data_IF_181877864777
#
_entry.id   IF_181877864777
#
_cell.length_a   1.000
_cell.length_b   1.000
_cell.length_c   1.000
_cell.angle_alpha   90.00
_cell.angle_beta   90.00
_cell.angle_gamma   90.00
#
_symmetry.space_group_name_H-M   'P 1'
#
loop_
_entity.id
_entity.type
_entity.pdbx_description
1 polymer ?
#
# COMPACT_ATOMS: atom_id res chain seq x y z
N UNK A 1 26.32 3.67 8.59
CA UNK A 1 24.88 3.25 9.30
C UNK A 1 24.56 4.24 10.09
N UNK A 2 23.41 4.40 10.44
CA UNK A 2 22.95 5.49 11.63
C UNK A 2 23.12 4.45 12.78
N UNK A 3 23.32 5.44 14.06
CA UNK A 3 23.45 4.60 15.45
C UNK A 3 22.06 4.58 16.12
N UNK A 4 21.20 5.76 15.86
CA UNK A 4 19.80 6.25 16.54
C UNK A 4 18.85 6.26 15.59
N UNK A 5 17.78 6.12 14.98
CA UNK A 5 16.24 6.33 14.69
C UNK A 5 15.61 6.52 15.17
N UNK A 6 14.39 7.42 14.67
CA UNK A 6 12.91 7.43 15.54
C UNK A 6 12.15 6.68 14.63
N UNK A 7 11.35 6.11 14.93
CA UNK A 7 10.05 5.22 14.25
C UNK A 7 8.94 6.41 14.27
N UNK A 8 8.64 6.72 13.42
CA UNK A 8 7.25 8.19 13.73
C UNK A 8 5.73 7.41 13.22
N UNK A 9 5.69 6.19 13.31
CA UNK A 9 4.58 5.15 13.08
C UNK A 9 4.34 4.50 14.85
N UNK A 10 3.68 3.25 14.58
CA UNK A 10 2.60 2.53 15.59
C UNK A 10 2.58 1.02 14.74
N UNK A 11 1.89 0.28 15.64
CA UNK A 11 1.21 -1.03 15.52
C UNK A 11 2.50 -2.07 15.39
N UNK A 12 2.30 -2.65 14.22
CA UNK A 12 2.83 -3.85 13.32
C UNK A 12 4.41 -3.26 13.03
N UNK A 13 4.20 -1.96 12.38
CA UNK A 13 5.04 -1.90 11.01
C UNK A 13 6.04 -0.80 12.24
N UNK A 14 5.80 -0.41 12.97
CA UNK A 14 6.67 -0.09 14.44
C UNK A 14 7.67 -0.64 15.17
N UNK A 15 6.93 -2.25 15.36
CA UNK A 15 7.56 -3.13 15.52
C UNK A 15 8.42 -4.03 14.51
N UNK A 16 7.76 -4.37 13.01
CA UNK A 16 9.05 -4.94 12.22
C UNK A 16 10.25 -3.82 12.26
N UNK A 17 9.84 -2.64 12.13
CA UNK A 17 11.31 -1.80 11.99
C UNK A 17 11.89 -1.49 13.14
N UNK A 18 11.56 -2.33 14.35
CA UNK A 18 12.31 -2.01 15.84
C UNK A 18 12.91 -3.43 15.54
N UNK A 19 12.64 -4.62 14.63
CA UNK A 19 13.12 -5.82 14.78
C UNK A 19 14.18 -5.37 13.89
N UNK A 20 13.96 -5.14 12.82
CA UNK A 20 15.22 -4.83 11.80
C UNK A 20 16.44 -4.29 12.10
N UNK A 21 16.27 -2.65 12.93
CA UNK A 21 17.01 -2.14 13.61
C UNK A 21 17.87 -2.85 14.65
N UNK A 22 17.30 -3.34 15.38
CA UNK A 22 17.94 -4.41 16.62
C UNK A 22 18.62 -5.62 15.56
N UNK A 23 18.49 -6.09 14.73
CA UNK A 23 19.26 -7.34 13.62
C UNK A 23 20.50 -6.72 13.62
N UNK A 24 20.71 -5.20 12.99
CA UNK A 24 21.36 -4.38 12.08
C UNK A 24 22.52 -3.57 13.03
N UNK A 25 21.79 -3.75 15.00
CA UNK A 25 22.83 -3.03 15.49
C UNK A 25 22.68 -1.35 15.83
N UNK A 26 21.03 -1.24 15.63
CA UNK A 26 20.95 0.15 15.50
C UNK A 26 19.75 0.71 16.59
N UNK A 27 19.73 1.33 17.28
CA UNK A 27 19.05 2.08 18.56
C UNK A 27 17.92 2.80 17.94
N UNK A 28 16.69 1.99 19.00
CA UNK A 28 15.60 2.98 18.39
C UNK A 28 14.62 3.63 19.76
N UNK A 29 13.86 4.46 18.77
CA UNK A 29 13.15 5.53 19.36
C UNK A 29 11.86 5.28 19.10
N UNK A 30 10.51 4.90 19.69
CA UNK A 30 9.28 4.94 19.62
C UNK A 30 8.96 6.18 19.43
N UNK A 31 7.92 6.62 18.82
CA UNK A 31 6.99 7.64 19.69
C UNK A 31 5.54 7.12 19.69
N UNK A 32 4.88 7.54 20.98
CA UNK A 32 3.46 6.68 20.75
C UNK A 32 2.46 7.87 21.19
N UNK A 33 1.29 7.75 20.79
CA UNK A 33 -0.23 9.14 21.67
C UNK A 33 -0.61 8.09 22.98
N UNK A 34 -0.25 8.79 23.65
CA UNK A 34 -1.43 8.33 25.42
C UNK A 34 -2.19 7.09 24.93
N UNK A 35 -3.33 6.70 23.95
CA UNK A 35 -3.83 5.71 23.93
C UNK A 35 -2.71 4.17 23.41
N UNK A 36 -1.55 4.59 22.73
CA UNK A 36 -0.59 3.31 23.00
C UNK A 36 0.71 3.38 23.38
N UNK A 37 0.19 4.23 24.65
CA UNK A 37 1.41 4.06 25.92
C UNK A 37 1.54 2.12 26.30
N UNK A 38 0.51 1.43 26.21
CA UNK A 38 0.84 -0.01 26.16
C UNK A 38 0.74 -0.79 25.29
N UNK A 39 1.36 -0.35 24.01
CA UNK A 39 1.51 -0.84 22.91
C UNK A 39 3.23 -1.72 22.30
N UNK A 40 3.06 -3.11 22.20
CA UNK A 40 4.35 -3.28 22.12
C UNK A 40 5.64 -2.50 21.30
N UNK A 41 5.56 -1.54 20.30
CA UNK A 41 6.29 -1.15 19.82
C UNK A 41 7.18 -0.33 21.16
N UNK A 42 6.14 0.14 22.12
CA UNK A 42 6.80 1.09 22.93
C UNK A 42 8.23 0.13 23.69
N UNK A 43 7.02 -1.17 24.23
CA UNK A 43 7.84 -1.80 25.18
C UNK A 43 9.21 -2.32 24.58
N UNK A 44 9.27 -2.88 23.28
CA UNK A 44 10.51 -3.33 22.48
C UNK A 44 11.32 -1.81 22.06
N UNK A 45 11.24 -1.20 22.13
CA UNK A 45 12.01 0.46 21.49
C UNK A 45 12.97 0.49 22.55
N UNK A 46 14.56 0.98 22.55
CA UNK A 46 15.28 1.50 23.01
C UNK A 46 15.02 2.16 23.87
N UNK A 47 14.09 3.30 23.39
CA UNK A 47 13.99 4.84 24.05
C UNK A 47 12.36 5.19 23.57
N UNK A 48 11.72 5.55 24.40
CA UNK A 48 9.92 6.38 24.06
C UNK A 48 9.78 7.56 24.45
N UNK A 49 9.13 7.98 23.44
CA UNK A 49 8.73 9.59 23.90
C UNK A 49 6.82 9.55 23.28
N UNK A 50 6.46 9.87 24.64
CA UNK A 50 5.06 10.49 24.12
C UNK A 50 4.82 11.64 23.44
N UNK A 51 3.95 11.88 22.19
CA UNK A 51 4.12 12.37 21.50
C UNK A 51 2.63 13.36 21.36
N UNK A 52 2.41 13.00 22.28
CA UNK A 52 0.40 13.89 22.59
C UNK A 52 -0.81 12.76 22.56
N UNK A 53 -2.29 12.99 22.82
CA UNK A 53 -3.34 12.33 23.19
C UNK A 53 -3.62 11.74 22.08
N UNK A 54 -4.43 10.79 22.05
CA UNK A 54 -5.29 9.31 21.51
C UNK A 54 -5.11 10.01 19.81
N UNK A 55 -5.74 11.22 19.23
CA UNK A 55 -5.96 11.95 18.16
C UNK A 55 -4.79 11.43 17.22
N UNK A 56 -4.91 11.15 15.87
CA UNK A 56 -3.55 11.39 15.59
C UNK A 56 -3.68 12.53 14.77
N UNK A 57 -4.24 13.19 14.62
CA UNK A 57 -3.55 14.95 13.99
C UNK A 57 -3.38 15.58 15.58
N UNK A 58 -3.31 14.99 16.71
CA UNK A 58 -2.66 15.70 17.85
C UNK A 58 -1.11 14.85 18.44
N UNK A 59 -0.69 13.58 18.01
CA UNK A 59 -0.14 12.92 17.73
C UNK A 59 0.98 12.62 16.83
N UNK A 60 0.61 11.18 16.21
CA UNK A 60 1.13 11.04 14.77
C UNK A 60 1.05 11.92 13.69
N UNK A 61 0.53 12.52 13.33
CA UNK A 61 0.66 13.54 12.66
C UNK A 61 1.23 14.97 12.68
N UNK A 62 1.45 15.06 14.21
CA UNK A 62 2.04 16.18 14.57
C UNK A 62 3.43 16.57 14.38
N UNK A 63 3.61 17.16 13.30
CA UNK A 63 5.55 17.18 12.61
C UNK A 63 6.30 17.85 13.88
N UNK A 64 5.85 18.97 14.57
CA UNK A 64 6.79 19.52 15.22
C UNK A 64 7.05 18.49 16.94
N UNK A 65 6.05 18.12 17.34
CA UNK A 65 6.49 16.87 18.37
C UNK A 65 7.43 16.00 17.53
N UNK A 66 7.13 15.19 16.87
CA UNK A 66 7.94 14.15 16.04
C UNK A 66 9.08 14.56 16.08
N UNK A 67 9.56 16.21 15.26
CA UNK A 67 10.96 16.71 14.78
C UNK A 67 11.49 17.14 16.51
N UNK A 68 10.77 17.57 17.65
CA UNK A 68 11.37 17.63 18.77
C UNK A 68 11.82 16.03 19.68
N UNK A 69 10.59 15.43 19.24
CA UNK A 69 10.91 13.98 19.85
C UNK A 69 12.59 13.41 19.43
N UNK A 70 12.70 13.61 18.12
CA UNK A 70 13.90 13.29 17.42
C UNK A 70 14.76 14.11 17.63
N UNK A 71 15.08 15.35 18.00
CA UNK A 71 16.07 16.19 18.33
C UNK A 71 16.20 15.91 19.68
N UNK A 72 15.30 15.52 20.82
CA UNK A 72 15.91 15.41 22.35
C UNK A 72 16.10 13.85 22.32
N UNK A 73 15.96 13.17 21.64
CA UNK A 73 16.49 11.86 21.89
C UNK A 73 18.09 11.28 20.92
N UNK A 74 17.98 13.16 20.25
CA UNK A 74 19.88 12.59 19.73
C UNK A 74 19.68 11.68 18.43
N UNK A 75 18.35 10.92 17.89
CA UNK A 75 17.91 10.35 17.00
C UNK A 75 18.44 10.87 15.81
N UNK A 76 19.21 10.44 14.89
CA UNK A 76 20.05 10.47 13.46
C UNK A 76 19.14 10.60 12.32
N UNK A 77 18.03 9.84 12.13
CA UNK A 77 16.99 9.47 10.99
C UNK A 77 15.82 9.14 11.82
N UNK A 78 14.57 9.40 10.82
CA UNK A 78 13.20 8.98 10.72
C UNK A 78 12.65 8.18 10.31
N UNK A 79 12.27 7.04 10.35
CA UNK A 79 11.70 6.05 9.58
C UNK A 79 10.34 6.33 9.90
N UNK A 80 9.04 6.53 8.95
CA UNK A 80 7.96 7.26 9.03
C UNK A 80 7.25 5.80 8.58
N UNK A 81 7.85 4.74 8.02
CA UNK A 81 6.62 3.38 8.04
C UNK A 81 5.90 3.67 6.65
N UNK A 82 4.42 3.22 7.06
CA UNK A 82 3.60 3.62 6.07
C UNK A 82 2.50 4.45 6.68
N UNK A 83 1.22 5.32 5.83
CA UNK A 83 0.63 5.38 6.78
C UNK A 83 1.22 7.59 7.43
N UNK A 84 -0.04 7.82 7.90
CA UNK A 84 0.46 9.00 8.34
C UNK A 84 1.49 9.85 7.46
N UNK A 85 2.62 9.97 8.17
CA UNK A 85 3.18 11.43 7.40
C UNK A 85 4.74 10.66 6.79
N UNK A 86 4.52 9.64 5.67
CA UNK A 86 5.15 8.60 5.17
C UNK A 86 5.10 9.31 3.88
N UNK A 87 3.88 10.15 3.37
CA UNK A 87 3.99 10.70 2.40
C UNK A 87 3.77 11.95 1.93
N UNK A 88 4.32 12.48 3.22
CA UNK A 88 3.89 14.24 3.56
C UNK A 88 5.21 14.88 3.11
N UNK A 89 4.98 15.56 2.08
CA UNK A 89 6.62 16.24 1.24
C UNK A 89 7.14 17.28 2.31
N UNK A 90 5.84 17.91 2.85
CA UNK A 90 6.47 18.82 4.34
C UNK A 90 6.94 18.41 5.05
N UNK A 91 6.67 17.55 5.86
CA UNK A 91 7.58 16.76 6.80
C UNK A 91 8.76 16.49 6.38
N UNK A 92 9.09 15.40 5.21
CA UNK A 92 10.36 15.17 4.69
C UNK A 92 11.09 16.77 4.37
N UNK A 93 10.72 17.37 3.74
CA UNK A 93 11.61 18.71 3.83
C UNK A 93 12.35 19.13 5.35
N UNK A 94 11.04 19.45 6.25
CA UNK A 94 11.15 19.43 7.83
C UNK A 94 12.68 18.95 8.03
N UNK A 95 12.46 17.54 8.03
CA UNK A 95 13.70 16.51 8.60
C UNK A 95 15.13 17.09 7.71
N UNK A 96 14.95 17.53 6.60
CA UNK A 96 15.72 17.81 5.93
C UNK A 96 16.43 18.99 6.62
N UNK A 97 15.67 19.94 6.38
CA UNK A 97 15.96 21.57 7.29
C UNK A 97 16.73 21.69 8.82
N UNK A 98 16.24 20.35 9.32
CA UNK A 98 17.07 19.93 10.54
C UNK A 98 17.91 18.86 10.51
N UNK A 99 18.29 18.95 9.41
CA UNK A 99 19.38 17.53 9.26
C UNK A 99 19.17 16.75 9.95
N UNK A 100 18.15 16.13 9.97
CA UNK A 100 17.51 14.49 10.51
C UNK A 100 17.25 13.76 8.35
N UNK A 101 17.63 12.61 8.99
CA UNK A 101 17.77 12.04 7.50
C UNK A 101 16.47 11.53 7.35
N UNK A 102 15.90 11.43 6.23
CA UNK A 102 14.23 10.90 6.72
C UNK A 102 14.80 9.58 5.46
N UNK A 103 14.02 8.79 6.36
CA UNK A 103 14.24 7.11 5.44
C UNK A 103 12.90 6.50 4.78
N UNK A 104 13.45 7.70 3.49
CA UNK A 104 12.19 7.50 2.27
C UNK A 104 12.58 8.17 1.37
N UNK A 105 12.25 9.09 0.08
CA UNK A 105 12.73 9.90 -1.01
C UNK A 105 12.36 10.60 -0.89
N UNK A 106 13.73 11.82 -1.79
CA UNK A 106 13.07 13.07 -1.53
C UNK A 106 11.82 13.53 -1.45
N UNK A 107 11.82 15.47 -1.28
CA UNK A 107 10.42 15.85 -0.53
C UNK A 107 9.92 16.14 -1.94
N UNK A 108 10.93 16.27 -3.14
CA UNK A 108 10.50 16.40 -3.88
C UNK A 108 9.61 15.65 -5.10
N UNK A 109 10.04 14.38 -4.90
CA UNK A 109 9.97 13.30 -5.41
C UNK A 109 8.08 13.19 -4.81
N UNK A 110 8.19 12.92 -3.57
CA UNK A 110 6.86 12.94 -2.73
C UNK A 110 5.63 13.91 -3.10
N UNK A 111 6.18 14.88 -3.35
CA UNK A 111 5.04 16.18 -3.87
C UNK A 111 4.94 16.24 -5.42
N UNK A 112 5.90 15.26 -6.09
CA UNK A 112 5.81 15.00 -7.53
C UNK A 112 4.76 14.17 -7.83
N UNK A 113 4.81 12.73 -7.00
CA UNK A 113 4.17 11.58 -7.41
C UNK A 113 2.76 11.42 -6.25
N UNK A 114 2.60 12.40 -5.08
CA UNK A 114 1.38 12.71 -5.11
C UNK A 114 0.25 13.46 -5.64
N UNK A 115 0.84 14.08 -6.48
CA UNK A 115 -0.16 14.64 -7.65
C UNK A 115 -0.09 14.01 -8.61
N UNK A 116 -1.57 13.72 -8.57
CA UNK A 116 -1.95 12.76 -9.64
C UNK A 116 -1.78 12.80 -11.25
N UNK A 117 -2.29 14.24 -11.10
CA UNK A 117 -2.00 14.37 -12.85
C UNK A 117 -0.61 14.67 -13.17
N UNK A 118 0.28 15.69 -12.17
CA UNK A 118 1.75 15.40 -12.67
C UNK A 118 2.21 13.98 -12.46
N UNK A 119 1.95 13.17 -11.58
CA UNK A 119 2.41 12.15 -11.86
C UNK A 119 2.41 11.19 -13.39
N UNK A 120 1.28 11.10 -13.93
CA UNK A 120 0.61 10.79 -15.31
C UNK A 120 1.39 10.99 -16.38
N UNK A 121 1.61 12.92 -16.00
CA UNK A 121 1.85 13.34 -17.24
C UNK A 121 3.66 13.25 -17.12
N UNK A 122 4.35 12.75 -16.09
CA UNK A 122 5.61 12.76 -15.79
C UNK A 122 6.02 10.98 -16.65
N UNK A 123 5.18 10.27 -15.79
CA UNK A 123 4.98 8.50 -16.33
C UNK A 123 4.92 8.49 -18.25
N UNK A 124 3.92 9.58 -18.51
CA UNK A 124 3.83 9.11 -20.04
C UNK A 124 4.66 9.79 -20.60
N UNK A 125 5.41 10.96 -20.54
CA UNK A 125 6.91 11.06 -20.78
C UNK A 125 7.91 10.15 -20.74
N UNK A 126 8.20 9.59 -19.73
CA UNK A 126 9.05 8.50 -19.71
C UNK A 126 8.77 7.15 -20.52
N UNK A 127 7.66 7.05 -20.79
CA UNK A 127 7.38 5.82 -22.16
C UNK A 127 6.33 4.91 -20.81
N UNK A 128 5.90 5.16 -19.67
CA UNK A 128 5.07 4.48 -18.98
C UNK A 128 3.92 4.44 -19.43
N UNK A 129 3.30 3.31 -19.97
CA UNK A 129 1.72 2.74 -19.88
C UNK A 129 0.75 3.55 -19.49
N UNK A 130 0.07 4.34 -19.64
CA UNK A 130 -1.10 5.23 -18.40
C UNK A 130 -2.19 4.57 -19.48
N UNK A 131 -2.93 4.98 -18.82
CA UNK A 131 -4.59 4.23 -19.00
C UNK A 131 -4.92 5.64 -19.97
N UNK A 132 -5.44 5.33 -21.32
CA UNK A 132 -5.84 6.03 -22.33
C UNK A 132 -7.01 6.96 -22.15
N UNK A 133 -6.67 8.29 -22.53
CA UNK A 133 -7.54 9.25 -21.94
C UNK A 133 -7.00 10.75 -22.31
N UNK A 134 -8.11 11.66 -22.11
CA UNK A 134 -7.55 13.04 -22.09
C UNK A 134 -6.96 13.69 -21.52
N UNK A 135 -5.78 14.74 -22.13
CA UNK A 135 -4.97 15.36 -21.61
C UNK A 135 -5.67 16.71 -20.59
N UNK A 136 -5.90 16.76 -19.70
CA UNK A 136 -6.56 17.93 -19.18
C UNK A 136 -7.91 18.21 -18.88
N UNK A 137 -8.84 18.78 -18.59
CA UNK A 137 -9.99 19.12 -18.79
C UNK A 137 -10.91 19.33 -19.83
N UNK A 138 -11.91 18.44 -20.10
CA UNK A 138 -13.03 18.85 -20.92
C UNK A 138 -13.68 19.96 -21.14
N UNK A 139 -13.10 20.84 -22.19
CA UNK A 139 -13.85 21.96 -22.95
C UNK A 139 -15.64 21.98 -22.75
N UNK A 140 -15.87 20.62 -23.22
CA UNK A 140 -17.17 20.66 -23.82
C UNK A 140 -17.76 19.00 -23.63
N UNK A 141 -18.95 19.23 -24.22
CA UNK A 141 -19.59 17.45 -24.28
C UNK A 141 -19.25 17.20 -25.72
N UNK A 142 -19.20 18.41 -26.58
CA UNK A 142 -18.63 17.41 -28.15
C UNK A 142 -17.37 17.03 -27.91
N UNK A 143 -16.53 17.28 -26.81
CA UNK A 143 -14.82 17.18 -26.90
C UNK A 143 -15.13 15.62 -25.87
N UNK A 144 -15.81 15.81 -25.49
CA UNK A 144 -16.14 14.46 -24.47
C UNK A 144 -16.33 13.14 -25.69
N UNK A 145 -17.06 13.34 -26.68
CA UNK A 145 -18.24 12.73 -27.74
C UNK A 145 -17.01 11.98 -27.98
N UNK A 146 -16.04 13.21 -28.92
CA UNK A 146 -14.97 12.79 -29.96
C UNK A 146 -13.75 12.03 -28.97
N UNK A 147 -13.46 12.54 -27.87
CA UNK A 147 -12.68 11.50 -26.92
C UNK A 147 -13.02 10.44 -26.63
N UNK A 148 -14.29 9.44 -25.82
CA UNK A 148 -14.83 8.62 -25.76
C UNK A 148 -14.91 7.68 -26.86
N UNK A 149 -15.45 8.38 -28.39
CA UNK A 149 -15.05 7.59 -29.75
C UNK A 149 -13.66 7.32 -29.89
N UNK A 150 -12.70 7.86 -29.91
CA UNK A 150 -11.79 7.68 -30.19
C UNK A 150 -10.82 6.79 -29.02
N UNK A 151 -10.78 6.90 -27.84
CA UNK A 151 -10.83 5.73 -26.84
C UNK A 151 -11.77 4.46 -27.02
N UNK A 152 -12.47 4.51 -27.21
CA UNK A 152 -13.66 2.99 -27.40
C UNK A 152 -13.91 2.88 -25.94
N UNK A 153 -15.30 2.68 -25.74
CA UNK A 153 -16.05 2.42 -24.73
C UNK A 153 -15.70 1.09 -24.26
N UNK A 154 -16.06 0.90 -23.06
CA UNK A 154 -16.95 1.70 -22.05
C UNK A 154 -15.12 2.95 -21.71
N UNK A 155 -15.81 4.27 -21.78
CA UNK A 155 -15.39 4.96 -20.55
C UNK A 155 -15.67 5.49 -19.55
N UNK A 156 -14.74 6.41 -18.33
CA UNK A 156 -15.06 7.03 -17.05
C UNK A 156 -14.82 8.14 -17.17
N UNK A 157 -15.76 8.78 -17.15
CA UNK A 157 -15.57 10.52 -16.78
C UNK A 157 -15.82 10.96 -15.05
N UNK A 158 -15.12 11.53 -15.04
CA UNK A 158 -14.36 12.54 -13.60
C UNK A 158 -14.34 13.16 -13.15
N UNK A 159 -14.72 13.95 -12.17
CA UNK A 159 -14.37 15.22 -11.77
C UNK A 159 -13.45 15.56 -11.44
N UNK A 160 -12.46 16.65 -11.84
CA UNK A 160 -11.38 16.94 -11.35
C UNK A 160 -10.66 17.61 -10.11
N UNK A 161 -11.47 18.07 -9.58
CA UNK A 161 -11.49 18.27 -8.13
C UNK A 161 -11.77 17.01 -6.96
N UNK A 162 -12.65 15.90 -7.81
CA UNK A 162 -12.92 14.98 -6.56
C UNK A 162 -11.85 14.13 -6.32
N UNK A 163 -12.62 13.62 -5.37
CA UNK A 163 -12.34 12.53 -4.34
C UNK A 163 -13.40 11.39 -3.60
N UNK A 164 -13.14 10.75 -3.37
CA UNK A 164 -14.11 9.57 -2.48
C UNK A 164 -14.84 9.10 -3.35
N UNK A 165 -15.47 8.83 -4.47
CA UNK A 165 -16.07 8.50 -5.59
C UNK A 165 -17.15 9.46 -6.04
N UNK A 166 -17.45 10.62 -5.54
CA UNK A 166 -18.47 11.63 -6.65
C UNK A 166 -17.62 12.05 -7.56
N UNK A 167 -18.24 12.51 -8.48
CA UNK A 167 -18.49 13.06 -9.81
C UNK A 167 -17.75 11.63 -10.56
N UNK A 168 -17.98 10.75 -10.52
CA UNK A 168 -17.54 9.50 -11.48
C UNK A 168 -18.84 8.89 -11.84
N UNK A 169 -18.39 8.81 -13.34
CA UNK A 169 -19.52 8.28 -13.96
C UNK A 169 -18.96 6.78 -14.81
N UNK A 170 -19.36 6.17 -15.03
CA UNK A 170 -19.12 4.73 -16.12
C UNK A 170 -19.97 4.46 -17.35
N UNK A 171 -19.52 4.73 -18.12
CA UNK A 171 -20.21 4.76 -19.81
C UNK A 171 -19.76 3.93 -20.79
N UNK A 172 -21.18 3.04 -20.78
CA UNK A 172 -21.12 1.58 -21.73
C UNK A 172 -20.75 1.92 -23.13
N UNK A 173 -21.76 2.82 -23.08
CA UNK A 173 -22.31 3.52 -24.64
C UNK A 173 -22.50 4.88 -25.19
N UNK A 174 -22.23 4.98 -26.61
CA UNK A 174 -22.43 6.76 -27.02
C UNK A 174 -23.95 7.08 -26.01
N UNK A 175 -24.91 6.28 -26.22
CA UNK A 175 -25.60 6.77 -26.03
C UNK A 175 -26.33 7.40 -24.39
N UNK A 176 -25.80 6.56 -23.70
CA UNK A 176 -25.40 6.85 -22.13
C UNK A 176 -24.64 7.95 -21.77
N UNK A 177 -23.97 9.20 -22.77
CA UNK A 177 -22.61 9.73 -22.56
C UNK A 177 -23.01 11.11 -22.05
N UNK A 178 -24.53 11.74 -22.57
CA UNK A 178 -24.62 12.58 -22.70
C UNK A 178 -25.59 12.87 -21.29
N UNK A 179 -26.30 11.79 -20.99
CA UNK A 179 -26.70 11.85 -19.79
C UNK A 179 -25.56 11.43 -18.42
N UNK A 180 -24.83 10.83 -18.47
CA UNK A 180 -23.54 10.70 -17.59
C UNK A 180 -22.54 12.01 -17.64
N UNK A 181 -22.68 12.53 -18.64
CA UNK A 181 -22.08 13.86 -18.54
C UNK A 181 -22.27 15.03 -17.65
N UNK A 182 -23.55 15.37 -17.85
CA UNK A 182 -24.46 16.40 -17.40
C UNK A 182 -25.04 15.98 -15.97
N UNK A 183 -25.08 15.02 -15.76
CA UNK A 183 -24.94 14.23 -13.61
C UNK A 183 -24.02 14.67 -13.44
N UNK A 184 -22.89 14.12 -13.58
CA UNK A 184 -21.41 14.06 -13.31
C UNK A 184 -20.97 15.67 -12.98
N UNK A 185 -21.46 16.32 -14.05
CA UNK A 185 -20.44 18.00 -13.65
C UNK A 185 -21.70 18.34 -13.03
N UNK A 186 -23.05 18.18 -12.59
CA UNK A 186 -23.99 18.86 -11.33
C UNK A 186 -23.76 18.21 -10.05
N UNK A 187 -23.24 17.02 -9.75
CA UNK A 187 -22.73 16.52 -8.58
C UNK A 187 -21.15 16.92 -8.73
N UNK A 188 -20.38 17.20 -9.56
CA UNK A 188 -19.31 17.99 -9.28
C UNK A 188 -19.12 19.15 -8.45
N UNK A 189 -19.90 20.18 -9.30
CA UNK A 189 -20.15 21.78 -8.86
C UNK A 189 -21.19 21.65 -7.39
N UNK A 190 -22.26 21.06 -7.03
CA UNK A 190 -22.17 20.67 -5.82
C UNK A 190 -21.26 20.18 -4.92
N UNK A 191 -20.85 19.10 -4.95
CA UNK A 191 -19.81 18.97 -3.90
C UNK A 191 -18.65 19.56 -3.76
N UNK A 192 -18.10 20.31 -5.19
CA UNK A 192 -16.72 20.79 -4.96
C UNK A 192 -16.27 22.11 -5.45
N UNK A 193 -17.55 22.60 -5.56
CA UNK A 193 -17.57 23.82 -6.26
C UNK A 193 -16.86 23.98 -7.80
N UNK A 194 -16.95 22.49 -8.48
CA UNK A 194 -15.95 22.93 -9.47
C UNK A 194 -16.45 21.57 -10.65
N UNK A 195 -16.80 22.14 -11.70
CA UNK A 195 -17.79 21.23 -12.83
C UNK A 195 -16.44 20.86 -13.57
N UNK A 196 -15.41 20.77 -13.37
CA UNK A 196 -14.17 20.45 -14.57
C UNK A 196 -14.26 18.65 -14.37
N UNK A 197 -14.48 18.26 -15.83
CA UNK A 197 -14.58 17.15 -15.55
C UNK A 197 -13.59 16.26 -16.30
N UNK A 198 -12.86 15.76 -16.55
CA UNK A 198 -11.74 14.28 -17.85
C UNK A 198 -12.36 12.72 -17.58
N UNK A 199 -11.96 12.78 -19.09
CA UNK A 199 -12.83 10.91 -19.56
C UNK A 199 -11.24 10.10 -19.54
N UNK A 200 -11.28 9.05 -19.49
CA UNK A 200 -10.59 7.74 -19.44
C UNK A 200 -11.14 6.86 -20.07
N UNK A 201 -10.04 6.08 -20.30
CA UNK A 201 -10.51 4.59 -20.38
C UNK A 201 -11.13 3.48 -19.23
N UNK A 202 -12.13 3.29 -19.33
CA UNK A 202 -12.47 1.98 -18.33
C UNK A 202 -11.95 0.66 -18.37
N UNK A 203 -11.35 0.70 -17.25
CA UNK A 203 -10.72 -1.15 -17.79
C UNK A 203 -11.98 -2.21 -17.07
N UNK A 204 -12.21 -3.02 -17.45
CA UNK A 204 -13.31 -3.95 -16.84
C UNK A 204 -12.61 -4.93 -16.02
N UNK A 205 -13.01 -5.35 -14.69
CA UNK A 205 -12.16 -6.30 -14.30
C UNK A 205 -10.49 -6.08 -13.80
N UNK A 206 -10.13 -5.42 -13.80
CA UNK A 206 -8.59 -5.23 -14.16
C UNK A 206 -7.95 -5.94 -12.96
N UNK A 207 -6.89 -6.72 -13.31
CA UNK A 207 -6.35 -7.28 -12.19
C UNK A 207 -5.05 -5.63 -11.67
N UNK A 208 -5.18 -5.51 -9.94
CA UNK A 208 -4.36 -4.64 -9.39
C UNK A 208 -2.80 -5.65 -9.28
N UNK A 209 -1.78 -5.08 -9.96
CA UNK A 209 -0.47 -5.60 -10.19
C UNK A 209 0.59 -4.46 -10.21
N UNK A 210 1.40 -4.89 -8.50
CA UNK A 210 2.16 -3.79 -8.64
C UNK A 210 3.83 -4.21 -8.34
N UNK A 211 4.87 -3.47 -8.67
CA UNK A 211 6.43 -4.00 -8.84
C UNK A 211 6.98 -3.45 -7.49
N UNK A 212 7.53 -3.80 -6.43
CA UNK A 212 8.52 -3.30 -5.87
C UNK A 212 9.58 -2.83 -6.19
N UNK A 213 9.67 -1.31 -6.03
CA UNK A 213 11.24 -0.69 -6.23
C UNK A 213 12.29 -0.81 -5.00
N UNK A 214 13.41 -0.53 -5.53
CA UNK A 214 14.51 0.00 -4.27
C UNK A 214 15.56 0.80 -5.10
N UNK A 215 16.18 2.09 -4.61
CA UNK A 215 17.04 2.96 -5.47
C UNK A 215 17.52 3.31 -4.15
N UNK A 216 19.04 3.43 -4.92
CA UNK A 216 19.59 4.11 -4.08
C UNK A 216 20.35 5.54 -4.17
N UNK A 217 21.32 6.39 -4.14
CA UNK A 217 21.75 7.66 -4.06
C UNK A 217 22.41 7.46 -5.25
N UNK A 218 23.28 6.58 -6.03
CA UNK A 218 24.35 6.36 -6.78
C UNK A 218 23.44 6.11 -7.94
N UNK A 219 22.12 5.92 -8.04
CA UNK A 219 21.31 6.10 -9.20
C UNK A 219 21.21 4.26 -9.80
N UNK A 220 21.81 3.68 -9.00
CA UNK A 220 21.05 1.93 -8.92
C UNK A 220 19.87 1.67 -8.40
N UNK A 221 18.82 1.32 -9.20
CA UNK A 221 17.64 0.85 -9.46
C UNK A 221 16.99 -0.33 -9.77
N UNK A 222 16.54 -1.63 -8.57
CA UNK A 222 16.04 -2.40 -9.16
C UNK A 222 14.70 -2.63 -8.68
N UNK A 223 14.04 -3.76 -9.37
CA UNK A 223 12.68 -4.26 -9.14
C UNK A 223 12.64 -5.37 -8.41
N UNK A 224 11.71 -5.94 -7.19
CA UNK A 224 11.90 -7.17 -6.28
C UNK A 224 10.56 -8.60 -6.85
N UNK A 225 10.59 -7.57 -7.99
CA UNK A 225 9.24 -8.76 -8.62
C UNK A 225 8.25 -7.95 -8.33
N UNK A 226 6.72 -8.73 -8.92
CA UNK A 226 5.26 -7.83 -8.51
C UNK A 226 4.59 -8.61 -7.35
N UNK A 227 3.55 -8.21 -6.88
CA UNK A 227 2.81 -8.68 -6.21
C UNK A 227 1.25 -8.24 -7.06
N UNK A 228 0.18 -9.39 -6.85
CA UNK A 228 -1.12 -9.04 -7.03
C UNK A 228 -1.83 -8.62 -5.89
N UNK A 229 -2.39 -7.34 -5.86
CA UNK A 229 -3.09 -6.79 -5.27
C UNK A 229 -4.62 -6.83 -5.53
N UNK A 230 -5.35 -7.68 -6.37
CA UNK A 230 -6.55 -7.63 -7.02
C UNK A 230 -7.69 -7.98 -5.51
N UNK A 231 -7.05 -8.81 -5.12
CA UNK A 231 -8.58 -9.54 -3.94
C UNK A 231 -8.75 -7.86 -2.77
N UNK A 232 -9.71 -7.56 -2.94
CA UNK A 232 -9.95 -5.59 -2.71
C UNK A 232 -11.37 -5.74 -2.13
N UNK A 233 -11.86 -5.05 -0.99
CA UNK A 233 -12.76 -4.53 -0.55
C UNK A 233 -12.80 -3.22 -0.51
N UNK A 234 -13.99 -2.53 -1.44
CA UNK A 234 -14.19 -1.20 -1.63
C UNK A 234 -12.70 -0.19 -1.52
N UNK A 235 -12.06 -0.94 -2.35
CA UNK A 235 -10.44 -0.41 -2.97
C UNK A 235 -9.35 -0.31 -1.91
N UNK A 236 -9.93 -1.02 -0.34
CA UNK A 236 -8.82 -1.93 0.47
C UNK A 236 -8.55 -2.83 0.26
N UNK A 237 -6.96 -3.33 -0.11
CA UNK A 237 -6.24 -4.64 -0.36
C UNK A 237 -6.76 -5.65 0.80
N UNK A 238 -7.19 -6.87 0.88
CA UNK A 238 -7.24 -7.66 1.55
C UNK A 238 -6.55 -9.17 2.01
N UNK A 239 -6.33 -9.71 0.41
CA UNK A 239 -5.67 -10.56 0.61
C UNK A 239 -4.31 -10.23 -1.14
N UNK A 240 -2.84 -10.54 -0.38
CA UNK A 240 -1.89 -9.85 -1.50
C UNK A 240 -1.25 -11.18 -1.77
N UNK A 241 -0.86 -11.27 -2.87
CA UNK A 241 0.06 -12.78 -3.22
C UNK A 241 1.41 -12.37 -4.01
N UNK A 242 2.08 -13.25 -4.12
CA UNK A 242 3.41 -13.15 -4.98
C UNK A 242 4.07 -14.46 -5.22
N UNK A 243 4.55 -14.84 -6.52
CA UNK A 243 4.34 -13.77 -7.58
C UNK A 243 2.87 -13.62 -8.36
N UNK A 244 2.65 -13.08 -9.03
CA UNK A 244 1.43 -13.07 -9.64
C UNK A 244 0.77 -14.41 -10.64
N UNK A 245 -0.30 -14.49 -10.44
CA UNK A 245 -0.65 -15.87 -11.01
C UNK A 245 -0.71 -16.04 -12.91
N UNK A 246 -1.58 -14.19 -13.50
CA UNK A 246 -1.55 -13.74 -14.42
C UNK A 246 -0.45 -13.44 -15.41
N UNK A 247 0.79 -13.06 -14.79
CA UNK A 247 2.13 -12.78 -15.71
C UNK A 247 2.80 -13.93 -16.15
N UNK A 248 3.07 -13.82 -17.61
CA UNK A 248 4.03 -14.86 -18.35
C UNK A 248 5.58 -14.28 -17.97
N UNK A 249 6.36 -15.15 -17.59
CA UNK A 249 7.54 -14.35 -17.80
C UNK A 249 8.23 -12.94 -18.64
N UNK A 250 7.79 -13.19 -19.57
CA UNK A 250 7.61 -12.01 -20.44
C UNK A 250 7.52 -10.52 -20.05
N UNK A 251 5.75 -10.72 -19.76
CA UNK A 251 4.94 -9.87 -19.22
C UNK A 251 5.66 -9.39 -17.77
N UNK A 252 6.15 -9.92 -16.55
CA UNK A 252 7.01 -9.37 -15.94
C UNK A 252 7.91 -9.23 -15.95
N UNK A 253 8.68 -9.63 -16.98
CA UNK A 253 10.26 -8.63 -17.03
C UNK A 253 9.75 -7.49 -17.61
N UNK A 254 8.68 -7.18 -18.37
CA UNK A 254 8.07 -6.12 -19.21
C UNK A 254 7.67 -4.98 -18.21
N UNK A 255 7.42 -5.49 -17.46
CA UNK A 255 6.36 -4.95 -16.86
C UNK A 255 7.70 -4.57 -15.56
N UNK A 256 8.39 -5.04 -14.82
CA UNK A 256 9.87 -4.77 -14.20
C UNK A 256 10.19 -3.85 -15.08
N UNK A 257 10.93 -4.12 -16.18
CA UNK A 257 11.72 -3.05 -16.58
C UNK A 257 10.89 -1.25 -16.68
N UNK A 258 9.37 -1.96 -17.10
CA UNK A 258 9.09 -0.38 -17.06
C UNK A 258 8.52 0.32 -15.32
N UNK A 259 8.89 -0.19 -14.41
CA UNK A 259 8.73 0.15 -13.33
C UNK A 259 10.05 0.87 -12.72
N UNK A 260 10.98 0.29 -13.53
CA UNK A 260 12.40 0.61 -13.08
C UNK A 260 12.73 1.92 -13.77
N UNK A 261 12.21 1.74 -15.17
CA UNK A 261 11.95 3.24 -15.95
C UNK A 261 11.29 4.49 -15.29
N UNK A 262 10.27 4.27 -14.48
CA UNK A 262 9.43 5.08 -14.02
C UNK A 262 9.99 5.72 -13.02
N UNK A 263 10.50 4.59 -11.75
CA UNK A 263 11.09 5.14 -10.60
C UNK A 263 12.73 6.01 -11.21
N UNK A 264 13.63 5.73 -12.09
CA UNK A 264 14.44 6.09 -12.92
C UNK A 264 13.95 7.61 -13.64
N UNK A 265 13.03 7.51 -14.28
CA UNK A 265 12.26 9.17 -14.38
C UNK A 265 12.08 9.95 -13.42
N UNK A 266 11.75 10.17 -11.91
CA UNK A 266 11.63 10.82 -10.92
C UNK A 266 12.94 11.03 -9.94
N UNK A 267 14.36 9.80 -10.34
CA UNK A 267 15.31 10.29 -9.18
C UNK A 267 15.07 9.49 -8.56
N UNK A 268 14.05 8.34 -8.08
CA UNK A 268 13.74 7.88 -6.89
C UNK A 268 14.34 7.24 -6.20
N UNK A 269 14.53 7.29 -4.66
CA UNK A 269 15.25 7.02 -3.33
C UNK A 269 14.28 6.43 -2.81
N UNK A 270 15.54 4.96 -1.90
CA UNK A 270 14.25 4.08 -1.05
C UNK A 270 13.53 3.06 -1.82
N UNK A 271 13.00 2.34 -0.88
CA UNK A 271 11.60 1.43 -1.13
C UNK A 271 10.69 2.02 -1.73
N UNK A 272 10.23 1.91 -2.81
CA UNK A 272 8.66 2.35 -3.36
C UNK A 272 7.88 1.20 -4.12
N UNK A 273 6.88 1.33 -4.55
CA UNK A 273 5.99 0.64 -5.67
C UNK A 273 5.43 1.22 -6.88
N UNK A 274 5.51 0.67 -8.01
CA UNK A 274 5.01 1.12 -9.17
C UNK A 274 3.20 0.38 -8.77
N UNK A 275 2.63 0.81 -9.32
CA UNK A 275 1.15 0.37 -9.49
C UNK A 275 0.60 0.47 -10.20
N UNK A 276 0.33 -0.58 -11.60
CA UNK A 276 -0.79 -0.85 -12.36
C UNK A 276 -1.59 -1.79 -12.29
N UNK A 277 -2.53 -0.96 -13.40
CA UNK A 277 -3.39 -1.92 -13.84
C UNK A 277 -3.51 -2.93 -14.76
N UNK A 278 -3.60 -4.18 -14.62
CA UNK A 278 -3.46 -5.06 -16.10
C UNK A 278 -4.96 -5.81 -16.57
N UNK A 279 -5.14 -5.23 -18.27
CA UNK A 279 -6.73 -5.92 -18.58
C UNK A 279 -6.43 -7.28 -18.74
N UNK A 280 -7.08 -7.70 -18.94
CA UNK A 280 -7.86 -9.32 -19.24
C UNK A 280 -6.53 -9.51 -21.24
N UNK A 281 -6.08 -8.75 -21.75
CA UNK A 281 -5.73 -8.76 -22.54
C UNK A 281 -3.86 -8.64 -22.31
N UNK A 282 -3.77 -8.86 -21.30
CA UNK A 282 -2.33 -8.26 -21.33
C UNK A 282 -1.85 -6.75 -21.27
N UNK A 283 -2.45 -5.85 -21.58
CA UNK A 283 -2.46 -4.60 -21.86
C UNK A 283 -2.19 -4.26 -20.05
N UNK A 284 -0.95 -3.28 -19.67
CA UNK A 284 -0.93 -2.51 -18.54
C UNK A 284 -0.51 -1.14 -18.44
N UNK A 285 -1.36 -0.65 -17.03
CA UNK A 285 -1.22 0.97 -17.39
C UNK A 285 -1.12 1.42 -15.69
N UNK A 286 0.17 2.25 -15.92
CA UNK A 286 0.56 2.72 -14.47
C UNK A 286 -0.94 3.72 -13.55
N UNK A 287 -1.10 3.03 -12.76
CA UNK A 287 -1.98 3.82 -11.77
C UNK A 287 -1.24 4.89 -10.88
N UNK A 288 -0.17 4.56 -10.14
CA UNK A 288 0.01 5.65 -8.94
C UNK A 288 1.66 5.05 -8.54
N UNK A 289 2.59 5.68 -7.87
CA UNK A 289 3.64 5.24 -7.22
C UNK A 289 3.42 5.43 -5.88
N UNK A 290 3.55 4.64 -5.34
CA UNK A 290 3.36 4.43 -3.46
C UNK A 290 5.01 4.89 -3.06
N UNK A 291 5.28 6.18 -2.37
CA UNK A 291 6.69 6.59 -2.05
C UNK A 291 7.30 6.02 -0.84
N UNK A 292 6.99 5.18 -0.51
CA UNK A 292 6.79 4.84 0.94
C UNK A 292 7.16 2.82 0.97
N UNK A 293 7.44 2.33 2.12
CA UNK A 293 7.30 0.92 1.81
C UNK A 293 5.54 0.52 2.17
N UNK A 294 5.29 -0.67 1.74
CA UNK A 294 3.93 -1.15 1.63
C UNK A 294 3.41 -1.90 2.59
N UNK A 295 2.18 -1.78 3.10
CA UNK A 295 1.97 -3.08 3.97
C UNK A 295 2.18 -4.67 3.71
N UNK A 296 2.03 -4.85 2.23
CA UNK A 296 2.11 -5.98 1.99
C UNK A 296 3.75 -6.44 1.58
N UNK A 297 4.49 -5.67 1.91
CA UNK A 297 6.20 -5.92 1.60
C UNK A 297 6.68 -7.42 2.12
N UNK A 298 5.89 -8.02 3.12
CA UNK A 298 6.43 -8.84 3.54
C UNK A 298 6.25 -10.59 2.28
N UNK A 299 5.01 -10.35 1.28
CA UNK A 299 4.91 -11.09 0.40
C UNK A 299 6.54 -11.29 -0.50
N UNK A 300 6.91 -10.07 -0.85
CA UNK A 300 8.06 -9.88 -1.81
C UNK A 300 9.04 -10.55 -0.89
N UNK A 301 9.50 -9.63 0.68
CA UNK A 301 10.23 -10.79 1.28
C UNK A 301 10.58 -12.24 1.54
N UNK A 302 9.77 -12.55 1.29
CA UNK A 302 9.49 -14.06 1.37
C UNK A 302 9.71 -15.12 0.14
N UNK A 303 9.38 -14.63 -1.04
CA UNK A 303 9.69 -15.21 -2.05
C UNK A 303 11.21 -14.48 -2.59
N UNK A 304 11.80 -13.39 -2.50
CA UNK A 304 12.88 -13.11 -2.61
C UNK A 304 13.78 -13.16 -1.89
N UNK A 305 14.06 -13.23 -0.57
CA UNK A 305 14.95 -13.54 0.51
C UNK A 305 15.19 -12.37 1.05
N UNK A 306 14.72 -11.05 0.37
CA UNK A 306 15.35 -9.63 0.50
C UNK A 306 14.64 -9.31 1.56
N UNK A 307 15.43 -8.14 2.68
CA UNK A 307 14.66 -7.67 4.21
C UNK A 307 14.77 -6.53 3.26
N UNK A 308 13.44 -5.88 2.75
CA UNK A 308 13.36 -3.97 2.38
C UNK A 308 13.11 -3.09 3.15
N UNK A 309 12.89 -3.58 5.06
CA UNK A 309 13.51 -2.71 5.74
C UNK A 309 14.64 -2.13 5.67
N UNK A 310 15.79 -3.16 6.28
CA UNK A 310 16.95 -3.32 6.68
C UNK A 310 17.56 -2.54 5.15
N UNK A 311 17.18 -3.08 3.36
CA UNK A 311 17.65 -2.08 2.51
C UNK A 311 17.25 -0.58 2.81
N UNK A 312 16.07 -0.47 3.14
CA UNK A 312 15.64 1.16 3.23
C UNK A 312 16.57 2.07 4.63
N UNK A 313 17.11 1.61 5.48
CA UNK A 313 17.98 1.41 6.46
C UNK A 313 19.68 1.97 5.79
N UNK A 314 19.81 1.06 5.28
CA UNK A 314 21.35 0.97 4.65
C UNK A 314 21.42 2.01 3.65
N UNK A 315 20.68 1.77 2.53
CA UNK A 315 20.25 3.19 1.89
C UNK A 315 20.38 4.28 1.98
N UNK A 316 19.65 4.57 3.19
CA UNK A 316 19.19 5.96 3.65
C UNK A 316 20.52 6.56 4.65
N UNK A 317 21.20 5.35 4.85
CA UNK A 317 22.47 5.48 5.62
C UNK A 317 23.60 5.97 4.46
N UNK A 318 23.06 6.15 2.91
CA UNK A 318 24.27 6.83 2.40
C UNK A 318 24.69 5.28 1.67
N UNK A 319 24.87 4.09 1.99
CA UNK A 319 25.22 3.04 1.38
C UNK A 319 24.90 2.70 -0.12
N UNK A 320 25.65 2.27 -0.79
CA UNK A 320 25.16 1.40 -1.98
C UNK A 320 24.84 0.48 -1.87
N UNK A 321 23.46 0.22 -3.03
CA UNK A 321 22.66 -0.94 -2.75
C UNK A 321 23.65 -2.08 -3.57
N UNK A 322 23.64 -3.16 -3.25
CA UNK A 322 24.60 -3.67 -2.97
C UNK A 322 24.48 -5.28 -4.28
N UNK A 323 22.91 -5.13 -4.60
CA UNK A 323 21.78 -6.65 -5.27
C UNK A 323 21.93 -5.69 -6.76
N UNK A 324 22.35 -6.26 -7.38
CA UNK A 324 21.95 -6.29 -9.22
C UNK A 324 20.54 -6.84 -9.12
N UNK A 325 20.32 -6.54 -10.10
CA UNK A 325 18.84 -6.73 -10.94
C UNK A 325 18.98 -8.95 -10.92
N UNK A 326 19.90 -9.00 -11.69
CA UNK A 326 20.20 -10.15 -11.65
C UNK A 326 20.04 -11.47 -10.81
N UNK A 327 20.86 -10.85 -9.33
CA UNK A 327 20.66 -11.03 -8.24
C UNK A 327 19.29 -11.87 -7.96
N UNK A 328 18.07 -10.87 -8.43
CA UNK A 328 16.71 -11.16 -7.66
C UNK A 328 16.07 -12.19 -8.40
N UNK A 329 16.22 -13.26 -7.44
CA UNK A 329 15.57 -14.58 -7.68
C UNK A 329 13.96 -14.95 -7.08
N UNK A 330 13.31 -15.16 -7.86
CA UNK A 330 11.63 -15.02 -7.00
C UNK A 330 11.67 -16.93 -6.58
N UNK A 331 11.20 -16.97 -5.20
CA UNK A 331 10.91 -18.96 -5.20
C UNK A 331 10.12 -19.02 -4.12
N UNK A 332 9.15 -19.71 -5.10
CA UNK A 332 8.11 -20.06 -4.42
C UNK A 332 6.74 -19.54 -4.85
N UNK A 333 5.76 -19.11 -3.61
CA UNK A 333 4.71 -18.42 -4.01
C UNK A 333 3.94 -17.51 -2.15
N UNK A 334 4.17 -16.67 -1.97
CA UNK A 334 3.82 -15.91 -0.80
C UNK A 334 2.48 -15.63 -0.88
N UNK A 335 1.36 -15.67 0.16
CA UNK A 335 0.39 -15.01 0.56
C UNK A 335 0.14 -14.24 1.88
N UNK A 336 -0.29 -13.30 1.76
CA UNK A 336 -0.67 -12.17 2.89
C UNK A 336 -1.87 -12.13 3.19
N UNK A 337 -2.74 -12.38 4.27
CA UNK A 337 -4.04 -11.95 4.33
C UNK A 337 -4.10 -10.78 5.63
N UNK A 338 -4.37 -9.35 5.31
CA UNK A 338 -4.99 -8.27 6.60
C UNK A 338 -5.52 -8.93 8.22
N UNK A 339 -5.22 -8.93 8.41
CA UNK A 339 -6.15 -9.44 9.78
C UNK A 339 -6.63 -8.19 10.45
N UNK A 340 -7.80 -8.05 10.47
CA UNK A 340 -8.85 -6.83 11.04
C UNK A 340 -9.24 -6.60 11.89
N UNK A 341 -9.41 -6.00 12.60
CA UNK A 341 -10.24 -6.17 14.28
C UNK A 341 -12.02 -5.68 13.59
N UNK A 342 -12.40 -6.41 12.84
CA UNK A 342 -13.55 -5.60 12.33
C UNK A 342 -14.53 -7.05 12.17
N UNK A 343 -15.94 -6.73 12.28
CA UNK A 343 -17.53 -7.77 12.11
C UNK A 343 -17.53 -7.59 10.58
N UNK A 344 -17.48 -8.96 10.20
CA UNK A 344 -18.11 -9.11 8.28
C UNK A 344 -19.71 -9.22 8.33
N UNK A 345 -20.34 -9.47 9.60
CA UNK A 345 -21.65 -9.52 9.33
C UNK A 345 -22.30 -8.63 9.81
N UNK A 346 -21.25 -7.63 10.32
CA UNK A 346 -22.24 -6.03 10.41
C UNK A 346 -21.78 -4.81 9.67
N UNK A 347 -21.59 -5.72 8.53
CA UNK A 347 -20.80 -4.35 7.27
C UNK A 347 -19.05 -3.94 7.39
N UNK A 348 -18.55 -5.18 8.01
CA UNK A 348 -17.14 -4.80 8.07
C UNK A 348 -16.93 -3.52 9.19
N UNK A 349 -17.85 -3.64 10.25
CA UNK A 349 -18.02 -2.50 11.43
C UNK A 349 -16.84 -2.40 12.31
N UNK A 350 -16.07 -1.59 12.28
CA UNK A 350 -14.47 -1.74 13.14
C UNK A 350 -15.20 -1.96 14.79
N UNK A 351 -14.60 -3.34 15.35
CA UNK A 351 -14.81 -4.00 16.89
C UNK A 351 -13.44 -3.96 17.68
N UNK A 352 -13.14 -2.56 18.20
CA UNK A 352 -11.97 -2.32 18.89
C UNK A 352 -12.13 -2.87 20.32
N UNK A 353 -11.74 -3.10 21.25
CA UNK A 353 -11.51 -3.82 22.92
C UNK A 353 -10.09 -4.54 23.09
N UNK A 354 -10.57 -5.49 24.15
CA UNK A 354 -9.72 -5.92 25.11
C UNK A 354 -9.21 -7.41 24.40
N UNK A 355 -7.91 -7.34 24.17
CA UNK A 355 -8.08 -9.11 23.44
C UNK A 355 -8.28 -10.00 24.62
N UNK A 356 -8.71 -11.03 25.55
CA UNK A 356 -8.60 -11.83 26.22
C UNK A 356 -8.01 -13.07 26.21
N UNK A 357 -7.88 -13.73 24.74
CA UNK A 357 -7.32 -14.67 24.76
C UNK A 357 -6.54 -14.65 23.33
N UNK A 358 -5.36 -14.85 22.75
CA UNK A 358 -4.47 -14.91 21.48
C UNK A 358 -3.42 -16.17 21.46
N UNK A 359 -4.21 -17.30 20.78
CA UNK A 359 -3.31 -18.16 19.73
C UNK A 359 -2.62 -17.82 18.69
N UNK A 360 -1.26 -17.48 18.79
CA UNK A 360 -0.81 -17.45 17.72
C UNK A 360 -0.68 -18.56 16.81
N UNK A 361 -0.57 -18.71 15.15
CA UNK A 361 -0.56 -19.77 14.28
C UNK A 361 1.05 -19.79 13.75
N UNK A 362 1.77 -21.00 13.51
CA UNK A 362 3.36 -21.48 13.57
C UNK A 362 3.28 -22.29 12.72
N UNK A 363 4.50 -22.57 12.57
CA UNK A 363 5.03 -23.85 11.28
C UNK A 363 5.87 -23.27 10.60
N UNK A 364 6.24 -24.29 9.99
CA UNK A 364 7.23 -23.86 8.30
C UNK A 364 6.20 -23.21 7.54
N UNK A 365 6.83 -22.08 6.98
CA UNK A 365 6.48 -21.37 6.62
C UNK A 365 5.34 -20.28 6.68
N UNK A 366 5.09 -19.79 7.96
CA UNK A 366 4.00 -18.89 8.56
C UNK A 366 5.02 -17.85 9.47
N UNK A 367 4.75 -16.78 8.46
CA UNK A 367 5.31 -15.25 9.42
C UNK A 367 4.10 -14.81 9.75
N UNK A 368 4.27 -13.79 10.84
CA UNK A 368 3.47 -13.35 11.52
C UNK A 368 3.81 -11.88 12.25
N UNK A 369 3.62 -10.69 11.46
CA UNK A 369 3.79 -9.17 11.56
C UNK A 369 2.38 -8.58 12.44
N UNK A 370 3.01 -8.24 13.73
CA UNK A 370 1.13 -8.00 14.97
C UNK A 370 2.16 -7.12 15.86
N UNK A 371 1.44 -6.37 16.42
CA UNK A 371 1.81 -5.87 18.12
C UNK A 371 0.91 -6.00 18.41
N UNK A 372 0.44 -7.16 18.28
CA UNK A 372 -1.01 -7.65 19.69
C UNK A 372 -0.27 -8.55 21.07
N UNK A 373 -0.87 -8.49 21.62
CA UNK A 373 -0.35 -9.75 22.87
C UNK A 373 -1.50 -9.84 23.72
N UNK A 374 -1.48 -10.70 24.81
CA UNK A 374 -2.92 -10.86 25.70
C UNK A 374 -3.22 -10.13 26.30
N UNK A 375 -4.21 -9.67 26.63
CA UNK A 375 -4.43 -7.97 27.40
C UNK A 375 -4.58 -6.71 26.71
N UNK A 376 -3.73 -7.14 25.77
CA UNK A 376 -3.85 -5.55 24.97
C UNK A 376 -5.35 -4.83 24.40
N UNK A 377 -5.50 -3.54 24.37
CA UNK A 377 -6.43 -2.76 24.51
C UNK A 377 -6.64 -2.01 23.23
N UNK A 378 -7.33 -2.56 21.86
CA UNK A 378 -7.34 -2.34 20.59
C UNK A 378 -7.95 -0.97 20.50
N UNK A 379 -6.82 0.34 20.18
CA UNK A 379 -7.63 1.22 20.63
C UNK A 379 -8.97 1.41 19.52
N UNK A 380 -10.23 2.59 19.38
CA UNK A 380 -10.80 2.80 18.16
C UNK A 380 -10.52 3.97 17.60
N UNK A 381 -9.18 4.50 17.92
CA UNK A 381 -8.89 6.32 17.23
C UNK A 381 -7.77 5.37 16.07
N UNK A 382 -7.81 4.14 15.63
CA UNK A 382 -7.11 4.04 14.25
C UNK A 382 -7.48 3.24 13.81
N UNK A 383 -6.61 2.53 12.54
CA UNK A 383 -6.98 1.60 11.48
C UNK A 383 -7.31 0.33 12.54
N UNK A 384 -8.24 -0.31 11.50
CA UNK A 384 -8.90 -1.89 12.50
C UNK A 384 -7.56 -2.86 12.11
N UNK A 385 -6.50 -2.92 11.06
CA UNK A 385 -5.72 -3.57 10.93
C UNK A 385 -4.76 -3.92 12.27
N UNK A 386 -5.04 -5.21 12.80
CA UNK A 386 -4.16 -6.04 13.86
C UNK A 386 -3.18 -6.85 13.75
N UNK A 387 -3.13 -7.41 12.83
CA UNK A 387 -1.78 -8.28 12.00
C UNK A 387 -1.99 -8.63 10.77
N UNK A 388 -0.86 -8.42 10.05
CA UNK A 388 -0.40 -9.30 8.59
C UNK A 388 -0.28 -10.97 9.18
N UNK A 389 -0.93 -11.82 8.38
CA UNK A 389 -0.96 -13.04 8.04
C UNK A 389 0.18 -13.79 7.09
N UNK A 390 1.38 -13.94 6.75
CA UNK A 390 1.70 -14.42 5.79
C UNK A 390 1.97 -15.70 5.83
N UNK A 391 2.16 -16.40 4.44
CA UNK A 391 2.18 -17.61 4.32
C UNK A 391 3.21 -17.85 3.24
N UNK A 392 4.19 -18.76 2.84
CA UNK A 392 5.41 -18.93 1.46
C UNK A 392 5.40 -20.87 1.54
N UNK A 393 4.86 -21.08 0.41
CA UNK A 393 5.21 -22.52 -0.08
C UNK A 393 5.87 -22.48 -1.03
N UNK A 394 5.93 -23.99 -1.45
CA UNK A 394 6.87 -24.12 -2.88
C UNK A 394 6.19 -23.62 -3.88
N UNK A 395 4.50 -23.64 -3.82
CA UNK A 395 3.74 -23.33 -4.79
C UNK A 395 2.15 -22.58 -4.43
N UNK A 396 1.75 -21.99 -5.30
CA UNK A 396 0.42 -21.41 -4.58
C UNK A 396 -0.59 -22.28 -3.98
N UNK A 397 -0.75 -23.45 -4.26
CA UNK A 397 -1.36 -24.44 -3.90
C UNK A 397 -0.76 -24.49 -2.28
N UNK A 398 0.55 -24.88 -2.24
CA UNK A 398 0.80 -25.06 -0.74
C UNK A 398 0.54 -24.19 -0.08
N UNK A 399 1.37 -22.61 -0.31
CA UNK A 399 0.79 -21.29 0.28
C UNK A 399 -0.56 -21.26 0.92
N UNK A 400 -1.73 -21.60 -0.30
CA UNK A 400 -3.47 -21.40 0.16
C UNK A 400 -2.92 -22.75 1.44
N UNK A 401 -2.92 -23.38 1.35
CA UNK A 401 -3.15 -25.04 2.17
C UNK A 401 -2.43 -24.47 3.51
N UNK A 402 -1.76 -23.58 3.73
CA UNK A 402 -0.95 -23.43 4.93
C UNK A 402 -1.47 -21.98 5.37
N UNK A 403 -1.89 -20.94 4.71
CA UNK A 403 -2.67 -20.08 5.27
C UNK A 403 -3.84 -20.39 5.56
N UNK A 404 -4.88 -21.66 5.09
CA UNK A 404 -6.06 -21.92 5.77
C UNK A 404 -5.56 -22.48 6.50
N UNK A 405 -4.86 -23.24 7.00
CA UNK A 405 -4.42 -23.57 8.79
C UNK A 405 -4.14 -22.90 9.65
N UNK A 406 -3.36 -22.06 8.90
CA UNK A 406 -2.92 -21.07 10.21
C UNK A 406 -3.88 -20.01 10.22
N UNK A 407 -4.76 -19.62 8.98
CA UNK A 407 -6.06 -18.84 9.68
C UNK A 407 -7.11 -19.87 10.81
N UNK A 408 -6.90 -20.87 10.91
CA UNK A 408 -7.73 -21.87 11.43
C UNK A 408 -7.44 -21.86 13.10
N UNK A 409 -5.99 -21.94 13.03
CA UNK A 409 -5.32 -21.99 13.98
C UNK A 409 -5.41 -20.48 15.11
N UNK A 410 -5.61 -19.11 14.49
CA UNK A 410 -5.27 -18.01 15.13
C UNK A 410 -6.47 -17.57 15.77
N UNK A 411 -6.28 -17.97 16.93
CA UNK A 411 -7.83 -17.82 17.84
C UNK A 411 -7.75 -16.40 18.26
N UNK A 412 -8.55 -15.33 17.90
CA UNK A 412 -8.47 -14.04 19.06
C UNK A 412 -9.63 -13.58 19.34
N UNK A 413 -10.22 -14.14 20.67
CA UNK A 413 -11.22 -13.99 21.63
C UNK A 413 -11.30 -12.44 22.57
N UNK A 414 -12.83 -11.69 22.52
CA UNK A 414 -12.80 -10.22 23.10
C UNK A 414 -13.16 -9.66 22.18
N UNK A 415 -12.93 -9.63 20.87
CA UNK A 415 -13.33 -8.49 19.32
C UNK A 415 -13.50 -9.58 18.56
N UNK A 416 -14.42 -8.60 17.66
CA UNK A 416 -14.65 -9.44 16.01
C UNK A 416 -13.65 -9.37 15.73
N UNK A 417 -13.21 -10.19 14.42
CA UNK A 417 -12.20 -10.45 13.68
C UNK A 417 -12.73 -10.53 11.86
N UNK A 418 -12.05 -10.25 10.91
CA UNK A 418 -12.52 -10.25 9.85
C UNK A 418 -11.72 -12.09 9.15
N UNK A 419 -11.23 -13.09 9.89
CA UNK A 419 -10.65 -14.17 9.96
C UNK A 419 -11.31 -15.34 9.10
N UNK A 420 -12.53 -15.18 9.44
CA UNK A 420 -13.82 -16.30 9.23
C UNK A 420 -14.14 -15.91 7.52
N UNK A 421 -14.02 -14.53 7.44
CA UNK A 421 -14.08 -13.83 6.18
C UNK A 421 -12.97 -14.30 5.18
N UNK A 422 -11.33 -14.50 5.51
CA UNK A 422 -10.47 -14.74 4.82
C UNK A 422 -10.86 -16.17 4.63
N UNK A 423 -10.97 -16.75 5.68
CA UNK A 423 -11.03 -18.24 5.47
C UNK A 423 -12.05 -18.75 4.24
N UNK A 424 -13.21 -17.86 4.08
CA UNK A 424 -13.98 -18.62 2.91
C UNK A 424 -13.05 -17.78 1.74
N UNK A 425 -12.83 -16.77 1.42
CA UNK A 425 -12.13 -16.49 0.16
C UNK A 425 -11.52 -17.76 0.01
N UNK A 426 -10.18 -17.97 0.69
CA UNK A 426 -9.08 -18.90 0.34
C UNK A 426 -9.80 -20.37 0.45
N UNK A 427 -11.35 -20.59 0.29
CA UNK A 427 -12.32 -21.62 -0.08
C UNK A 427 -12.87 -21.66 -1.13
N UNK A 428 -13.14 -20.46 -1.75
CA UNK A 428 -13.68 -19.99 -3.08
C UNK A 428 -13.17 -20.74 -4.20
N UNK A 429 -13.62 -21.64 -5.10
CA UNK A 429 -13.04 -22.02 -6.25
C UNK A 429 -12.70 -21.22 -7.52
N UNK A 430 -12.95 -19.60 -7.28
CA UNK A 430 -12.36 -19.02 -8.09
C UNK A 430 -10.82 -18.32 -7.53
N UNK A 431 -10.76 -18.37 -6.27
CA UNK A 431 -9.77 -17.47 -5.49
C UNK A 431 -9.11 -19.04 -5.90
N UNK A 432 -8.76 -20.28 -5.83
CA UNK A 432 -7.99 -21.31 -5.91
C UNK A 432 -7.38 -21.46 -7.11
N UNK A 433 -8.34 -21.32 -8.23
CA UNK A 433 -7.99 -21.27 -9.69
C UNK A 433 -7.72 -20.00 -10.30
N UNK A 434 -7.16 -18.89 -9.53
CA UNK A 434 -6.58 -17.91 -9.73
C UNK A 434 -7.43 -17.22 -10.63
N UNK A 435 -8.85 -17.31 -10.85
CA UNK A 435 -9.94 -16.41 -11.28
C UNK A 435 -10.44 -14.79 -10.61
N UNK A 436 -9.56 -14.31 -10.36
CA UNK A 436 -9.44 -13.21 -9.27
C UNK A 436 -9.74 -11.74 -10.28
N UNK A 437 -10.18 -10.73 -9.98
CA UNK A 437 -10.13 -9.30 -10.16
C UNK A 437 -10.73 -8.32 -9.55
N UNK A 438 -10.37 -7.13 -9.48
CA UNK A 438 -10.55 -6.11 -8.16
C UNK A 438 -12.09 -5.84 -7.63
N UNK A 439 -13.29 -6.45 -8.94
CA UNK A 439 -14.59 -7.44 -8.51
C UNK A 439 -14.67 -8.19 -7.69
N UNK A 440 -14.13 -9.21 -7.09
CA UNK A 440 -13.70 -10.65 -7.22
C UNK A 440 -14.77 -10.38 -5.77
N UNK A 441 -14.34 -9.81 -4.45
CA UNK A 441 -14.75 -9.77 -3.26
C UNK A 441 -16.76 -9.58 -3.70
N UNK A 442 -16.95 -8.18 -4.44
CA UNK A 442 -18.29 -7.78 -4.58
C UNK A 442 -19.15 -8.87 -5.57
N UNK A 443 -18.69 -9.55 -6.19
CA UNK A 443 -19.40 -10.53 -6.96
C UNK A 443 -19.16 -11.71 -6.26
N UNK A 444 -18.79 -12.50 -5.77
CA UNK A 444 -18.35 -13.53 -4.52
C UNK A 444 -19.26 -13.62 -3.41
N UNK A 445 -19.09 -12.44 -2.71
CA UNK A 445 -19.59 -12.26 -1.39
C UNK A 445 -20.77 -11.71 -1.37
N UNK A 446 -21.52 -11.79 -0.18
CA UNK A 446 -22.94 -10.93 -0.17
C UNK A 446 -22.72 -10.31 1.11
N UNK A 447 -21.78 -9.37 1.40
CA UNK A 447 -21.65 -8.52 2.42
C UNK A 447 -22.17 -7.02 2.83
N UNK A 448 -23.47 -6.86 2.15
CA UNK A 448 -23.62 -5.53 1.72
C UNK A 448 -22.81 -4.84 0.99
N UNK A 449 -22.91 -4.44 -0.38
CA UNK A 449 -21.99 -3.47 -0.92
C UNK A 449 -22.55 -2.40 -0.79
#
# INVERSE_FOLDING_TARGET
MFKKILIANRGEIAVRIIRACREIGVATVAVYSEADRNSLHVDLADETVCIGPARARDSYLNTKNIISATVLTGAEAIHPGFGFLAENSKFAEMCKACHIAFIGPDPEVIEMMGNKAKARQIMGQAGVPIVPGIEGVLANFKQAEASAERIGYPVMLKASAGGGGKGIRIVWSRDELKKAYDMAKKEAQAAFDDDSMYLEKYLVEPRHIEFQILADHYGNVIHLGERDCSIQRRNQKVIEEAPSTVLSDELRRKMGDTAVRAAQAVGYKSAGTIEFLVDNNGGYYFMEMNTRIQVEHPVTELVTGIDIVKEQLKIASGEQLNIRQDDVHIQGHAIECRINAENPALGFRPSPGKVNILLWPGGNGVRLDSALYNGYDIPPTYDSMIAKLITHGQDRNEAISKMRRALDEFIIEGIDTNIEFLFQILNNPKFRSAEIDTSFIAKEFDYGA
#
